data_IF_104340377208
#
_entry.id   IF_104340377208
#
_cell.length_a   1.000
_cell.length_b   1.000
_cell.length_c   1.000
_cell.angle_alpha   90.00
_cell.angle_beta   90.00
_cell.angle_gamma   90.00
#
_symmetry.space_group_name_H-M   'P 1'
#
loop_
_entity.id
_entity.type
_entity.pdbx_description
1 polymer ?
#
# COMPACT_ATOMS: atom_id res chain seq x y z
N UNK A 1 -1.24 16.79 -24.13
CA UNK A 1 -2.49 16.28 -23.23
C UNK A 1 -1.73 15.97 -21.76
N UNK A 2 -2.73 15.91 -20.97
CA UNK A 2 -2.25 14.73 -19.84
C UNK A 2 -2.00 13.40 -20.18
N UNK A 3 -0.87 12.83 -19.46
CA UNK A 3 -0.92 11.49 -18.91
C UNK A 3 -1.99 10.82 -18.19
N UNK A 4 -2.40 10.39 -18.46
CA UNK A 4 -2.91 9.71 -17.69
C UNK A 4 -2.43 8.68 -16.83
N UNK A 5 -2.86 8.32 -15.22
CA UNK A 5 -2.12 7.07 -14.25
C UNK A 5 -3.54 6.68 -13.84
N UNK A 6 -3.36 5.18 -13.56
CA UNK A 6 -4.54 4.77 -13.13
C UNK A 6 -4.22 4.16 -11.33
N UNK A 7 -2.95 5.29 -11.05
CA UNK A 7 -2.97 5.29 -10.11
C UNK A 7 -3.23 6.39 -8.97
N UNK A 8 -3.19 7.47 -9.43
CA UNK A 8 -3.84 8.97 -8.69
C UNK A 8 -5.29 8.91 -8.47
N UNK A 9 -4.99 9.64 -6.98
CA UNK A 9 -6.08 9.59 -5.91
C UNK A 9 -5.76 9.29 -4.64
N UNK A 10 -6.71 9.07 -3.55
CA UNK A 10 -6.61 8.60 -2.93
C UNK A 10 -7.19 7.49 -2.42
N UNK A 11 -7.09 6.55 -1.73
CA UNK A 11 -7.39 5.09 -1.47
C UNK A 11 -7.33 4.51 -0.37
N UNK A 12 -8.32 4.01 0.09
CA UNK A 12 -8.43 3.60 1.48
C UNK A 12 -7.75 1.69 1.77
N UNK A 13 -6.55 2.06 2.30
CA UNK A 13 -5.53 1.08 2.85
C UNK A 13 -5.71 0.42 4.17
N UNK A 14 -5.73 -1.25 3.67
CA UNK A 14 -5.71 -1.55 4.77
C UNK A 14 -4.41 -3.08 4.13
N UNK A 15 -3.96 -4.00 5.59
CA UNK A 15 -2.94 -4.74 5.45
C UNK A 15 -2.97 -5.61 6.51
N UNK A 16 -2.70 -7.03 6.21
CA UNK A 16 -3.14 -8.16 6.76
C UNK A 16 -2.44 -8.69 7.00
N UNK A 17 -1.45 -9.48 8.24
CA UNK A 17 -0.73 -10.70 8.22
C UNK A 17 -1.56 -11.73 7.83
N UNK A 18 -0.25 -12.53 6.93
CA UNK A 18 -0.34 -14.09 6.00
C UNK A 18 -0.81 -14.98 6.96
N UNK A 19 -1.90 -15.46 7.60
CA UNK A 19 -1.82 -16.65 8.73
C UNK A 19 -3.30 -17.33 7.89
N UNK A 20 -2.72 -18.71 8.00
CA UNK A 20 -3.26 -19.28 7.54
C UNK A 20 -4.94 -20.08 7.86
N UNK A 21 -4.79 -19.63 9.50
CA UNK A 21 -5.63 -19.69 10.69
C UNK A 21 -7.14 -19.40 10.51
N UNK A 22 -8.04 -20.08 9.73
CA UNK A 22 -9.69 -20.03 9.25
C UNK A 22 -10.06 -18.81 10.93
N UNK A 23 -9.64 -19.56 11.69
CA UNK A 23 -10.93 -19.26 12.77
C UNK A 23 -9.90 -17.76 13.71
N UNK A 24 -9.16 -17.60 13.40
CA UNK A 24 -8.58 -15.88 13.56
C UNK A 24 -9.88 -14.90 13.28
N UNK A 25 -10.01 -13.78 13.86
CA UNK A 25 -11.06 -12.97 13.70
C UNK A 25 -10.01 -11.79 12.79
N UNK A 26 -10.81 -11.31 12.18
CA UNK A 26 -10.55 -10.55 10.75
C UNK A 26 -9.59 -9.37 11.26
N UNK A 27 -9.70 -8.74 12.54
CA UNK A 27 -9.38 -7.71 13.43
C UNK A 27 -8.30 -8.15 14.18
N UNK A 28 -7.84 -9.38 14.31
CA UNK A 28 -6.69 -10.04 14.85
C UNK A 28 -5.49 -10.34 13.49
N UNK A 29 -6.17 -10.08 12.22
CA UNK A 29 -5.10 -10.34 11.20
C UNK A 29 -4.25 -9.34 11.09
N UNK A 30 -4.91 -7.50 11.32
CA UNK A 30 -4.85 -6.71 11.27
C UNK A 30 -3.33 -6.07 11.30
N UNK A 31 -2.60 -5.66 10.20
CA UNK A 31 -1.48 -5.09 10.18
C UNK A 31 -1.13 -3.20 10.25
N UNK A 32 -1.76 -2.50 9.06
CA UNK A 32 -2.14 -1.57 9.68
C UNK A 32 -3.61 -0.66 8.67
N UNK A 33 -3.84 0.03 8.67
CA UNK A 33 -4.94 0.89 8.00
C UNK A 33 -4.99 2.07 7.81
N UNK A 34 -5.30 3.05 6.58
CA UNK A 34 -5.20 4.17 6.73
C UNK A 34 -5.69 4.50 5.44
N UNK A 35 -4.95 5.90 5.00
CA UNK A 35 -5.20 6.21 3.47
C UNK A 35 -3.61 6.30 2.47
N UNK A 36 -3.66 5.92 1.76
CA UNK A 36 -2.95 5.93 0.71
C UNK A 36 -3.09 7.19 -0.24
N UNK A 37 -2.57 7.93 -0.15
CA UNK A 37 -2.72 9.24 -1.46
C UNK A 37 -1.57 9.04 -2.66
N UNK A 38 -1.55 8.83 -3.34
CA UNK A 38 -0.72 8.56 -4.60
C UNK A 38 -0.88 9.79 -6.03
N UNK A 39 0.15 10.50 -6.12
CA UNK A 39 0.50 11.15 -7.32
C UNK A 39 1.19 10.94 -8.81
N UNK A 40 0.86 11.06 -9.99
CA UNK A 40 2.17 11.05 -10.50
C UNK A 40 3.19 12.51 -11.36
N UNK A 41 4.19 12.57 -10.39
CA UNK A 41 4.61 13.64 -11.26
C UNK A 41 4.86 13.54 -12.40
N UNK A 42 5.51 12.52 -12.92
CA UNK A 42 5.81 12.62 -13.95
C UNK A 42 5.75 10.56 -14.99
N UNK A 43 5.55 10.41 -15.71
CA UNK A 43 4.99 9.58 -16.72
C UNK A 43 6.25 8.14 -15.66
N UNK A 44 5.54 7.11 -15.23
CA UNK A 44 6.00 5.96 -14.52
C UNK A 44 6.40 6.45 -12.95
N UNK A 45 5.85 7.23 -12.54
CA UNK A 45 7.12 7.47 -11.39
C UNK A 45 5.50 7.67 -10.36
N UNK A 46 5.56 7.71 -9.02
CA UNK A 46 4.35 7.54 -8.00
C UNK A 46 5.21 8.56 -6.90
N UNK A 47 4.31 9.19 -6.18
CA UNK A 47 5.28 10.05 -5.20
C UNK A 47 3.84 10.23 -4.27
N UNK A 48 3.68 10.70 -2.79
CA UNK A 48 2.95 10.98 -1.99
C UNK A 48 2.92 10.63 -0.37
N UNK A 49 1.76 10.04 0.07
CA UNK A 49 1.95 9.62 1.78
C UNK A 49 0.59 7.98 1.73
N UNK A 50 0.87 7.57 2.91
CA UNK A 50 0.51 6.76 3.29
C UNK A 50 0.16 6.78 5.03
N UNK A 51 -0.67 7.15 5.33
CA UNK A 51 -0.82 7.65 6.96
C UNK A 51 -2.10 6.70 7.66
N UNK A 52 -2.14 6.86 8.73
CA UNK A 52 -3.24 6.29 9.91
C UNK A 52 -3.34 7.60 10.72
N UNK A 53 -3.44 6.78 11.95
CA UNK A 53 -3.61 7.48 13.08
C UNK A 53 -2.37 7.19 13.60
N UNK A 54 -1.86 8.23 14.14
CA UNK A 54 -0.47 7.60 14.80
C UNK A 54 0.93 7.87 14.17
N UNK A 55 0.44 7.42 12.92
CA UNK A 55 2.03 7.44 11.96
C UNK A 55 1.54 7.86 10.48
N UNK A 56 2.57 8.13 9.89
CA UNK A 56 2.53 8.56 8.58
C UNK A 56 4.02 8.30 8.28
N UNK A 57 3.75 7.67 6.57
CA UNK A 57 4.88 7.60 5.71
C UNK A 57 4.77 8.33 4.63
N UNK A 58 6.11 8.59 3.91
CA UNK A 58 6.52 9.31 2.40
C UNK A 58 6.49 8.35 1.71
N UNK A 59 5.52 8.92 0.46
CA UNK A 59 5.85 7.33 -0.74
C UNK A 59 6.62 7.71 -1.81
N UNK A 60 7.27 7.19 -2.10
CA UNK A 60 7.89 7.18 -3.90
C UNK A 60 8.17 5.70 -3.92
N UNK A 61 7.98 5.87 -5.63
CA UNK A 61 8.53 4.66 -6.40
C UNK A 61 7.80 4.93 -7.92
N UNK A 62 7.63 3.79 -8.49
CA UNK A 62 7.34 3.76 -9.95
C UNK A 62 5.78 3.06 -10.46
N UNK A 63 5.38 3.08 -11.75
CA UNK A 63 4.73 2.16 -11.86
C UNK A 63 5.02 1.35 -13.19
N UNK A 64 4.60 0.46 -13.34
CA UNK A 64 4.71 -0.42 -15.06
C UNK A 64 3.14 -0.83 -15.64
N UNK A 65 3.08 -0.32 -17.34
CA UNK A 65 2.22 -0.54 -18.13
C UNK A 65 2.77 -2.10 -17.83
N UNK A 66 1.14 -2.65 -17.90
CA UNK A 66 1.01 -4.21 -18.29
C UNK A 66 -0.49 -4.65 -17.54
N UNK A 67 -0.56 -5.59 -18.10
CA UNK A 67 -1.85 -6.04 -18.04
C UNK A 67 -2.12 -7.49 -16.68
N UNK A 68 -1.77 -6.85 -15.59
CA UNK A 68 -2.17 -6.05 -14.72
C UNK A 68 -0.92 -4.74 -15.09
N UNK A 69 -1.60 -3.87 -14.49
CA UNK A 69 -0.24 -2.72 -14.09
C UNK A 69 0.03 -2.64 -13.16
N UNK A 70 1.58 -2.48 -12.79
CA UNK A 70 2.53 -2.89 -11.75
C UNK A 70 2.77 -1.82 -10.98
N UNK A 71 2.80 -1.85 -9.91
CA UNK A 71 3.01 -0.76 -8.63
C UNK A 71 4.43 -1.01 -7.69
N UNK A 72 5.27 -0.48 -7.62
CA UNK A 72 6.23 -0.64 -6.16
C UNK A 72 6.12 0.94 -6.28
N UNK A 73 6.86 0.84 -4.56
CA UNK A 73 7.18 2.19 -4.13
C UNK A 73 7.39 1.87 -2.47
N UNK A 74 7.96 3.03 -1.93
CA UNK A 74 8.66 2.65 -0.77
C UNK A 74 7.75 3.73 0.39
N UNK A 75 7.53 3.69 1.32
CA UNK A 75 6.82 4.02 2.20
C UNK A 75 7.86 4.60 3.75
N UNK A 76 8.50 6.04 4.01
CA UNK A 76 9.22 5.97 5.00
C UNK A 76 9.46 7.47 5.89
N UNK A 77 9.28 7.53 6.83
CA UNK A 77 9.46 8.09 7.67
C UNK A 77 10.22 8.01 9.23
N UNK A 78 10.60 9.14 9.72
CA UNK A 78 11.11 9.66 10.85
C UNK A 78 9.75 9.51 12.06
N UNK A 79 9.88 8.71 13.14
CA UNK A 79 8.69 8.76 13.83
C UNK A 79 8.95 8.20 15.00
N UNK A 80 8.65 8.82 15.95
CA UNK A 80 9.28 9.16 17.00
C UNK A 80 10.89 9.15 17.58
N UNK A 81 11.77 9.23 16.40
CA UNK A 81 12.86 9.36 16.60
C UNK A 81 13.60 8.00 16.48
N UNK A 82 12.56 7.53 15.44
CA UNK A 82 13.11 6.33 14.47
C UNK A 82 12.51 6.10 13.31
N UNK A 83 13.73 5.85 12.12
CA UNK A 83 13.42 5.64 10.77
C UNK A 83 12.28 4.54 10.78
N UNK A 84 11.47 4.73 10.20
CA UNK A 84 10.27 3.67 9.67
C UNK A 84 10.29 3.65 8.16
N UNK A 85 10.73 2.07 8.12
CA UNK A 85 10.76 2.04 6.34
C UNK A 85 10.21 0.53 5.71
N UNK A 86 9.36 0.33 4.67
CA UNK A 86 8.64 -0.35 4.69
C UNK A 86 8.43 -0.40 2.64
N UNK A 87 8.40 -1.48 2.27
CA UNK A 87 8.67 -1.48 0.88
C UNK A 87 7.44 -2.55 0.37
N UNK A 88 7.01 -1.83 -0.86
CA UNK A 88 5.67 -2.15 -1.44
C UNK A 88 5.38 -2.70 -2.85
N UNK A 89 5.22 -3.95 -3.20
CA UNK A 89 5.02 -4.23 -4.28
C UNK A 89 3.49 -4.41 -4.69
N UNK A 90 2.65 -4.49 -5.97
CA UNK A 90 1.21 -4.70 -5.89
C UNK A 90 1.06 -4.90 -7.41
N UNK A 91 -0.51 -4.83 -7.77
CA UNK A 91 -0.84 -4.79 -8.94
C UNK A 91 -2.42 -3.91 -8.67
N UNK A 92 -2.50 -2.96 -9.77
CA UNK A 92 -3.85 -2.76 -10.21
C UNK A 92 -5.12 -4.34 -10.14
N UNK A 93 -6.08 -4.36 -9.45
CA UNK A 93 -7.00 -5.56 -9.26
C UNK A 93 -8.11 -5.18 -10.89
N UNK A 94 -7.35 -6.71 -11.56
CA UNK A 94 -8.44 -6.81 -12.63
C UNK A 94 -9.85 -6.41 -12.65
N UNK A 95 -10.24 -5.82 -13.95
CA UNK A 95 -11.86 -5.49 -13.71
C UNK A 95 -12.59 -6.24 -14.48
N UNK A 96 -13.89 -6.75 -14.33
CA UNK A 96 -14.93 -7.85 -15.01
C UNK A 96 -15.95 -6.92 -15.17
N UNK A 97 -15.96 -7.32 -16.98
CA UNK A 97 -16.84 -6.72 -17.92
C UNK A 97 -18.35 -6.83 -16.99
N UNK A 98 -18.65 -7.60 -16.37
CA UNK A 98 -20.58 -7.62 -15.89
C UNK A 98 -20.17 -7.45 -14.03
N UNK A 99 -18.96 -6.91 -13.41
CA UNK A 99 -18.95 -6.42 -12.10
C UNK A 99 -19.98 -5.61 -11.91
N UNK A 100 -20.33 -5.89 -10.09
CA UNK A 100 -21.35 -4.90 -9.15
C UNK A 100 -20.20 -4.43 -8.48
N UNK A 101 -20.66 -3.61 -8.07
CA UNK A 101 -19.43 -2.21 -6.88
C UNK A 101 -18.26 -2.54 -7.61
N UNK A 102 -17.83 -2.50 -8.47
CA UNK A 102 -16.30 -2.46 -8.89
C UNK A 102 -16.04 -1.11 -9.01
N UNK A 103 -14.73 -1.29 -7.63
CA UNK A 103 -14.19 0.23 -7.46
C UNK A 103 -12.35 -0.51 -8.07
N UNK A 104 -11.43 0.78 -8.78
CA UNK A 104 -10.46 0.49 -8.58
C UNK A 104 -9.91 0.07 -7.36
N UNK A 105 -8.92 -1.14 -7.65
CA UNK A 105 -8.28 -1.57 -6.41
C UNK A 105 -6.52 -1.62 -6.56
N UNK A 106 -5.78 -1.56 -5.85
CA UNK A 106 -4.21 -2.48 -5.47
C UNK A 106 -4.18 -3.75 -4.47
N UNK A 107 -3.58 -4.68 -4.67
CA UNK A 107 -3.36 -5.88 -4.14
C UNK A 107 -1.89 -5.92 -4.10
N UNK A 108 -1.44 -6.59 -3.49
CA UNK A 108 0.26 -6.92 -2.89
C UNK A 108 0.49 -7.64 -1.77
N UNK A 109 1.74 -7.08 -1.61
CA UNK A 109 2.20 -7.42 -0.39
C UNK A 109 3.87 -6.18 0.33
N UNK A 110 3.81 -6.16 1.66
CA UNK A 110 4.43 -5.23 2.35
C UNK A 110 5.35 -5.82 2.95
N UNK A 111 6.86 -5.62 3.00
CA UNK A 111 7.88 -5.72 3.72
C UNK A 111 8.37 -4.59 4.87
N UNK A 112 8.07 -4.58 6.57
CA UNK A 112 9.13 -4.03 6.76
C UNK A 112 10.79 -4.02 6.92
N UNK A 113 11.24 -2.91 6.36
CA UNK A 113 12.59 -3.18 5.83
C UNK A 113 13.43 -2.59 6.95
N UNK A 114 13.05 -2.00 8.01
CA UNK A 114 14.02 -1.81 8.51
C UNK A 114 13.41 -1.94 10.53
N UNK A 115 13.50 -2.20 11.18
CA UNK A 115 12.91 -2.99 12.71
C UNK A 115 13.01 -1.10 13.17
N UNK A 116 12.06 -0.97 13.44
CA UNK A 116 11.46 -0.05 14.82
C UNK A 116 11.08 -0.25 16.40
N UNK A 117 10.36 0.81 17.11
CA UNK A 117 9.74 0.68 18.34
C UNK A 117 10.43 -0.30 19.00
N UNK A 118 11.63 0.09 19.24
CA UNK A 118 12.50 -0.57 20.10
C UNK A 118 13.09 -1.80 19.69
N UNK A 119 13.05 -2.11 18.58
CA UNK A 119 13.56 -3.50 17.95
C UNK A 119 11.79 -4.61 18.29
N UNK A 120 10.69 -4.41 18.34
CA UNK A 120 9.68 -4.84 19.09
C UNK A 120 9.07 -4.93 17.63
N UNK A 121 9.28 -4.00 16.62
CA UNK A 121 8.86 -4.31 15.20
C UNK A 121 10.16 -4.66 14.33
N UNK A 122 10.28 -6.23 13.85
CA UNK A 122 11.41 -6.72 13.90
C UNK A 122 11.19 -6.14 11.85
N UNK A 123 12.36 -6.23 11.41
CA UNK A 123 12.53 -6.13 10.26
C UNK A 123 12.43 -7.49 9.15
N UNK A 124 12.16 -7.50 7.71
CA UNK A 124 11.55 -9.02 7.34
C UNK A 124 10.48 -9.27 7.45
N UNK A 125 9.49 -8.20 8.06
CA UNK A 125 7.80 -9.16 8.60
C UNK A 125 7.16 -8.68 7.29
N UNK A 126 6.43 -9.60 6.63
CA UNK A 126 5.90 -9.90 5.58
C UNK A 126 4.27 -9.50 5.88
N UNK A 127 3.36 -8.49 4.67
CA UNK A 127 2.04 -8.57 5.61
C UNK A 127 1.63 -8.51 3.64
N UNK A 128 0.50 -8.78 3.19
CA UNK A 128 -0.55 -8.76 2.31
C UNK A 128 -1.53 -7.21 2.24
N UNK A 129 -1.30 -6.04 1.56
CA UNK A 129 -2.14 -5.56 1.16
C UNK A 129 -3.66 -5.20 0.42
N UNK A 130 -4.32 -4.66 0.86
CA UNK A 130 -5.34 -3.86 -0.74
C UNK A 130 -5.65 -2.60 0.13
N UNK A 131 -6.06 -1.88 -1.56
CA UNK A 131 -5.94 -0.45 -1.19
C UNK A 131 -7.40 -0.13 -2.58
N UNK A 132 -8.50 0.54 -2.08
CA UNK A 132 -9.63 0.80 -2.43
C UNK A 132 -9.54 2.08 -2.96
N UNK A 133 -9.72 2.67 -4.31
CA UNK A 133 -9.99 4.07 -4.49
C UNK A 133 -11.22 4.46 -4.04
N UNK A 134 -10.80 5.60 -3.25
CA UNK A 134 -11.93 6.62 -2.46
C UNK A 134 -12.66 7.21 -3.87
N UNK A 135 -13.55 7.34 -4.10
CA UNK A 135 -14.45 8.11 -5.05
C UNK A 135 -13.69 8.53 -6.31
#
# INVERSE_FOLDING_TARGET
MKDYSPFDGSWSYRSFKNDPDLSMEFNALRFGAGTLALATPEVGRVSGSLGGEGWRLKVSGGYDYGNPFGLRFQGSEEIGGELWVYDYVGYLVPVWPHGTDQRPAITGSVIRTVPHSNGQAAAGYVASFIAVKQS
#
